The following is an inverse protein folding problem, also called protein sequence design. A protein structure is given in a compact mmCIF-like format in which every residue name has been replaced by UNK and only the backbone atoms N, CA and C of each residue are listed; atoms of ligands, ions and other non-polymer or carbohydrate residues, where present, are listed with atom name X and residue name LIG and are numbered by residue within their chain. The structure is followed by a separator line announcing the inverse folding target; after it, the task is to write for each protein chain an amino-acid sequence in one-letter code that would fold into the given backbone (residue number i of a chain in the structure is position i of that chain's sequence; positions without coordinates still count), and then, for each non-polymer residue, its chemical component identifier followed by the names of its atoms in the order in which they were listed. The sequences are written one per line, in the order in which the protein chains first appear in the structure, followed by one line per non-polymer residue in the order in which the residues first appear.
data_IF_395140600915
#
_entry.id   IF_395140600915
#
_cell.length_a   1.000
_cell.length_b   1.000
_cell.length_c   1.000
_cell.angle_alpha   90.00
_cell.angle_beta   90.00
_cell.angle_gamma   90.00
#
_symmetry.space_group_name_H-M   'P 1'
#
loop_
_entity.id
_entity.type
_entity.pdbx_description
1 polymer ?
#
# COMPACT_ATOMS: atom_id res chain seq x y z
N UNK A 1 -9.85 -37.05 27.63
CA UNK A 1 -8.93 -36.79 27.02
C UNK A 1 -9.85 -36.18 25.79
N UNK A 2 -10.23 -36.86 24.85
CA UNK A 2 -10.83 -35.80 23.94
C UNK A 2 -11.16 -34.75 23.61
N UNK A 3 -11.80 -34.16 25.04
CA UNK A 3 -12.63 -32.92 25.11
C UNK A 3 -11.32 -32.10 25.50
N UNK A 4 -10.44 -32.37 26.28
CA UNK A 4 -8.96 -31.50 26.07
C UNK A 4 -8.28 -31.38 24.83
N UNK A 5 -8.13 -32.37 23.93
CA UNK A 5 -7.62 -31.94 22.87
C UNK A 5 -8.48 -31.23 21.60
N UNK A 6 -9.65 -30.96 21.94
CA UNK A 6 -10.32 -30.64 21.36
C UNK A 6 -10.00 -29.02 21.25
N UNK A 7 -10.01 -28.67 22.74
CA UNK A 7 -10.10 -27.33 23.52
C UNK A 7 -8.14 -26.72 22.68
N UNK A 8 -7.56 -27.51 23.11
CA UNK A 8 -6.16 -27.46 22.61
C UNK A 8 -5.94 -27.08 20.95
N UNK A 9 -6.68 -28.00 20.00
CA UNK A 9 -6.93 -27.45 18.98
C UNK A 9 -7.42 -26.06 18.32
N UNK A 10 -8.51 -25.50 19.23
CA UNK A 10 -9.75 -24.92 19.00
C UNK A 10 -8.23 -23.25 19.68
N UNK A 11 -7.84 -23.66 20.53
CA UNK A 11 -6.60 -22.56 21.18
C UNK A 11 -5.39 -22.36 19.97
N UNK A 12 -4.91 -23.39 19.15
CA UNK A 12 -4.18 -23.06 18.19
C UNK A 12 -4.46 -22.74 17.12
N UNK A 13 -5.62 -23.06 16.46
CA UNK A 13 -6.50 -22.34 15.18
C UNK A 13 -6.70 -20.71 15.38
N UNK A 14 -7.17 -20.42 16.72
CA UNK A 14 -7.46 -18.62 17.07
C UNK A 14 -6.42 -18.10 16.91
N UNK A 15 -5.05 -18.83 17.72
CA UNK A 15 -3.64 -18.37 17.56
C UNK A 15 -2.90 -18.27 15.83
N UNK A 16 -3.14 -18.57 15.23
CA UNK A 16 -2.66 -18.92 13.99
C UNK A 16 -3.80 -17.94 12.88
N UNK A 17 -5.10 -17.53 13.39
CA UNK A 17 -5.50 -16.59 13.03
C UNK A 17 -5.31 -14.93 13.45
N UNK A 18 -4.66 -15.31 14.52
CA UNK A 18 -4.17 -13.88 14.94
C UNK A 18 -3.05 -13.71 14.33
N UNK A 19 -2.04 -14.45 14.17
CA UNK A 19 -1.03 -14.56 13.60
C UNK A 19 -0.97 -14.33 12.08
N UNK A 20 -2.14 -14.70 11.27
CA UNK A 20 -2.59 -14.41 9.94
C UNK A 20 -2.86 -12.34 9.55
N UNK A 21 -2.86 -11.54 10.81
CA UNK A 21 -3.09 -10.26 11.01
C UNK A 21 -2.06 -9.77 11.09
N UNK A 22 -0.70 -10.16 11.11
CA UNK A 22 0.55 -9.71 11.24
C UNK A 22 1.30 -9.31 9.93
N UNK A 23 1.12 -10.23 8.63
CA UNK A 23 1.69 -10.36 7.91
C UNK A 23 1.10 -9.91 6.67
N UNK A 24 0.86 -8.39 6.59
CA UNK A 24 1.02 -7.35 5.53
C UNK A 24 0.68 -5.75 5.96
N UNK A 25 1.67 -5.49 6.66
CA UNK A 25 2.49 -4.07 7.06
C UNK A 25 2.94 -3.70 5.72
N UNK A 26 2.26 -4.10 4.52
CA UNK A 26 3.28 -3.78 3.34
C UNK A 26 1.73 -2.98 2.64
N UNK A 27 0.55 -2.21 3.07
CA UNK A 27 -0.52 -1.88 2.40
C UNK A 27 -0.59 -0.50 3.44
N UNK A 28 0.43 0.47 2.82
CA UNK A 28 0.22 1.67 3.39
C UNK A 28 -0.71 2.52 1.92
N UNK A 29 -1.92 2.56 2.26
CA UNK A 29 -2.18 3.73 1.60
C UNK A 29 -2.59 4.49 0.40
N UNK A 30 -3.80 4.86 -0.62
CA UNK A 30 -3.54 5.36 -1.79
C UNK A 30 -2.31 5.83 -2.14
N UNK A 31 -2.08 5.56 -3.82
CA UNK A 31 -1.60 6.96 -4.58
C UNK A 31 -0.63 7.69 -4.14
N UNK A 32 0.81 7.22 -3.13
CA UNK A 32 1.63 8.65 -3.01
C UNK A 32 2.43 7.60 -2.78
N UNK A 33 3.01 6.06 -2.89
CA UNK A 33 4.57 6.05 -2.92
C UNK A 33 5.45 6.07 -4.45
N UNK A 34 4.66 5.92 -5.20
CA UNK A 34 5.28 5.34 -6.65
C UNK A 34 4.69 6.51 -7.51
N UNK A 35 5.76 7.10 -8.54
CA UNK A 35 5.58 7.70 -9.45
C UNK A 35 4.66 7.22 -10.55
N UNK A 36 3.80 7.73 -10.98
CA UNK A 36 3.07 6.95 -11.49
C UNK A 36 2.91 6.84 -12.96
N UNK A 37 3.75 7.45 -13.90
CA UNK A 37 4.43 7.22 -15.02
C UNK A 37 5.16 6.10 -14.69
N UNK A 38 6.46 6.15 -14.46
CA UNK A 38 7.63 5.42 -14.56
C UNK A 38 7.56 4.21 -12.97
N UNK A 39 6.46 4.43 -12.56
CA UNK A 39 6.83 3.32 -10.89
C UNK A 39 7.92 3.49 -10.15
N UNK A 40 8.89 3.98 -10.59
CA UNK A 40 10.09 4.81 -9.69
C UNK A 40 9.57 5.47 -7.87
N UNK A 41 10.05 5.07 -6.83
CA UNK A 41 9.67 5.83 -5.68
C UNK A 41 9.05 7.31 -5.88
N UNK A 42 7.82 8.00 -6.06
CA UNK A 42 7.21 9.18 -5.42
C UNK A 42 7.70 10.04 -4.85
N UNK A 43 8.52 11.09 -4.83
CA UNK A 43 8.91 12.12 -4.30
C UNK A 43 7.85 13.54 -4.30
N UNK A 44 7.23 13.40 -5.15
CA UNK A 44 5.80 14.86 -5.40
C UNK A 44 4.79 14.14 -5.33
N UNK A 45 3.24 14.95 -4.72
CA UNK A 45 2.51 14.41 -5.27
C UNK A 45 1.98 15.69 -6.19
N UNK A 46 1.06 15.41 -7.35
CA UNK A 46 0.30 16.36 -8.05
C UNK A 46 -0.98 16.03 -7.96
N UNK A 47 -2.38 16.33 -8.05
CA UNK A 47 -3.69 16.75 -8.29
C UNK A 47 -3.69 15.14 -8.17
N UNK A 48 -3.62 14.52 -7.09
CA UNK A 48 -3.77 13.57 -5.96
C UNK A 48 -2.73 11.87 -6.76
N UNK A 49 -2.11 12.43 -7.33
CA UNK A 49 -1.19 11.41 -7.85
C UNK A 49 0.38 11.44 -7.86
N UNK A 50 0.84 10.36 -7.78
CA UNK A 50 2.45 9.96 -6.88
C UNK A 50 3.22 10.42 -8.43
N UNK A 51 4.49 11.55 -8.26
CA UNK A 51 5.83 11.44 -9.41
C UNK A 51 7.02 11.75 -8.67
N UNK A 52 7.51 11.25 -9.90
CA UNK A 52 9.71 11.26 -9.21
C UNK A 52 9.56 12.65 -9.88
N UNK A 53 10.89 13.39 -9.34
CA UNK A 53 11.16 14.56 -9.68
C UNK A 53 11.16 14.99 -11.30
N UNK A 54 11.52 14.39 -12.26
CA UNK A 54 11.06 14.40 -13.96
C UNK A 54 9.75 14.42 -14.08
N UNK A 55 8.84 13.42 -13.73
CA UNK A 55 7.71 13.64 -14.22
C UNK A 55 6.65 14.47 -13.25
N UNK A 56 7.23 14.71 -12.64
CA UNK A 56 6.36 15.59 -11.49
C UNK A 56 6.08 17.14 -12.47
N UNK A 57 7.48 17.67 -12.50
CA UNK A 57 7.90 19.07 -13.88
C UNK A 57 7.51 18.97 -15.13
N UNK A 58 7.15 17.30 -15.66
CA UNK A 58 6.62 17.27 -16.91
C UNK A 58 5.21 17.24 -16.96
N UNK A 59 4.49 16.91 -15.66
CA UNK A 59 2.98 17.07 -15.27
C UNK A 59 2.46 18.16 -15.07
N UNK A 60 3.44 19.38 -14.34
CA UNK A 60 3.13 20.96 -14.13
C UNK A 60 3.18 21.55 -15.61
N UNK A 61 4.19 21.38 -16.06
CA UNK A 61 4.32 21.96 -17.26
C UNK A 61 3.44 21.79 -18.55
N UNK A 62 2.63 20.11 -18.53
CA UNK A 62 1.47 19.84 -19.34
C UNK A 62 0.28 21.01 -19.12
N UNK A 63 0.02 20.68 -17.82
CA UNK A 63 -1.15 21.12 -17.01
C UNK A 63 -1.34 22.96 -17.28
N UNK A 64 0.06 23.77 -17.18
CA UNK A 64 -0.03 24.54 -17.48
C UNK A 64 -0.21 25.24 -18.89
N UNK A 65 0.02 24.48 -19.50
CA UNK A 65 -0.56 24.63 -21.24
C UNK A 65 -1.32 24.16 -21.88
N UNK A 66 -2.16 23.12 -21.55
CA UNK A 66 -3.34 22.62 -22.02
C UNK A 66 -4.52 22.72 -21.18
N UNK A 67 -4.40 22.93 -19.69
CA UNK A 67 -5.25 23.35 -18.39
C UNK A 67 -5.72 24.88 -19.05
N UNK A 68 -5.71 25.93 -20.01
CA UNK A 68 -5.99 27.20 -19.66
C UNK A 68 -7.53 27.35 -20.39
#
# INVERSE_FOLDING_TARGET
MKKTVTIFIAVIVVLALLFSCMGSSGGSSGGTGRCIICKKTATHTYQGSGYCDTHYRDAISWSMTNLK
#
